data_IF_564685064017
#
_entry.id   IF_564685064017
#
_cell.length_a   1.000
_cell.length_b   1.000
_cell.length_c   1.000
_cell.angle_alpha   90.00
_cell.angle_beta   90.00
_cell.angle_gamma   90.00
#
_symmetry.space_group_name_H-M   'P 1'
#
loop_
_entity.id
_entity.type
_entity.pdbx_description
1 polymer ?
#
# COMPACT_ATOMS: atom_id res chain seq x y z
N UNK A 1 2.55 27.31 0.57
CA UNK A 1 2.31 25.93 1.33
C UNK A 1 3.40 25.91 3.16
N UNK A 2 4.64 25.33 2.90
CA UNK A 2 5.49 26.20 4.05
C UNK A 2 5.84 27.04 4.48
N UNK A 3 5.84 28.04 4.32
CA UNK A 3 5.51 29.45 4.73
C UNK A 3 4.42 29.59 5.37
N UNK A 4 3.07 28.81 4.91
CA UNK A 4 1.81 29.10 5.44
C UNK A 4 1.97 28.86 6.82
N UNK A 5 2.36 27.41 7.09
CA UNK A 5 2.68 26.32 7.87
C UNK A 5 2.48 25.06 7.90
N UNK A 6 2.17 23.87 8.92
CA UNK A 6 2.05 22.41 8.81
C UNK A 6 0.83 22.56 8.20
N UNK A 7 -0.02 23.00 8.06
CA UNK A 7 -1.74 22.79 7.60
C UNK A 7 -1.47 22.65 6.16
N UNK A 8 -0.78 23.84 5.71
CA UNK A 8 -0.85 23.92 4.01
C UNK A 8 -0.27 23.05 3.83
N UNK A 9 0.86 22.26 4.41
CA UNK A 9 1.82 21.66 4.01
C UNK A 9 0.92 19.93 3.54
N UNK A 10 0.56 19.70 4.66
CA UNK A 10 -0.37 17.95 4.71
C UNK A 10 -1.29 18.63 3.95
N UNK A 11 -2.17 19.48 3.35
CA UNK A 11 -4.03 19.70 2.56
C UNK A 11 -2.67 19.79 0.68
N UNK A 12 -1.33 20.49 0.93
CA UNK A 12 -0.82 20.51 -0.21
C UNK A 12 -0.80 19.38 -0.86
N UNK A 13 0.34 18.09 -0.28
CA UNK A 13 0.34 16.25 -0.22
C UNK A 13 -0.44 15.65 -0.49
N UNK A 14 -1.83 16.28 0.28
CA UNK A 14 -3.17 15.24 -0.03
C UNK A 14 -4.13 15.52 -1.10
N UNK A 15 -3.48 17.19 -1.54
CA UNK A 15 -3.68 17.80 -2.74
C UNK A 15 -3.71 16.36 -4.16
N UNK A 16 -2.03 16.59 -4.05
CA UNK A 16 -1.42 16.37 -5.27
C UNK A 16 -1.78 14.73 -5.16
N UNK A 17 -1.38 14.18 -4.00
CA UNK A 17 -2.24 12.99 -3.90
C UNK A 17 -3.34 12.34 -4.96
N UNK A 18 -4.50 13.48 -4.36
CA UNK A 18 -5.92 12.70 -4.98
C UNK A 18 -5.63 13.48 -6.68
N UNK A 19 -4.85 14.22 -6.96
CA UNK A 19 -5.18 14.49 -8.39
C UNK A 19 -4.20 13.22 -8.80
N UNK A 20 -3.23 12.99 -8.17
CA UNK A 20 -1.75 12.03 -9.55
C UNK A 20 -3.09 10.31 -9.45
N UNK A 21 -3.78 10.35 -8.17
CA UNK A 21 -4.51 9.09 -8.51
C UNK A 21 -5.43 8.88 -9.32
N UNK A 22 -5.97 10.24 -9.61
CA UNK A 22 -7.25 10.35 -10.14
C UNK A 22 -6.91 9.76 -11.89
N UNK A 23 -5.69 10.72 -12.21
CA UNK A 23 -5.24 10.68 -13.37
C UNK A 23 -4.48 9.24 -13.72
N UNK A 24 -3.91 8.56 -12.60
CA UNK A 24 -3.01 7.25 -12.76
C UNK A 24 -4.17 6.62 -12.87
N UNK A 25 -5.61 6.20 -12.28
CA UNK A 25 -7.07 5.69 -12.70
C UNK A 25 -7.31 5.93 -14.03
N UNK A 26 -7.45 7.11 -14.56
CA UNK A 26 -8.00 7.08 -15.93
C UNK A 26 -7.10 6.31 -16.87
N UNK A 27 -5.18 6.83 -16.80
CA UNK A 27 -4.79 6.11 -17.53
C UNK A 27 -4.99 4.12 -17.32
N UNK A 28 -4.81 3.77 -16.49
CA UNK A 28 -5.29 2.57 -16.29
C UNK A 28 -6.74 1.69 -16.91
N UNK A 29 -7.38 2.49 -16.43
CA UNK A 29 -8.88 1.97 -16.84
C UNK A 29 -8.88 2.30 -18.57
N UNK A 30 -8.16 3.20 -19.16
CA UNK A 30 -7.96 3.58 -20.98
C UNK A 30 -7.04 2.37 -21.24
N UNK A 31 -5.76 1.44 -20.40
CA UNK A 31 -5.01 0.75 -20.59
C UNK A 31 -5.97 -0.42 -20.80
N UNK A 32 -6.66 -0.85 -19.54
CA UNK A 32 -7.09 -2.06 -19.51
C UNK A 32 -8.38 -2.29 -20.31
N UNK A 33 -9.05 -0.97 -21.06
CA UNK A 33 -10.08 -1.33 -21.68
C UNK A 33 -9.11 -1.52 -23.13
N UNK A 34 -8.17 -1.08 -23.89
CA UNK A 34 -7.66 -0.69 -24.77
C UNK A 34 -7.11 -2.28 -25.25
N UNK A 35 -6.31 -3.11 -24.12
CA UNK A 35 -6.04 -4.29 -23.92
C UNK A 35 -7.15 -5.02 -23.96
N UNK A 36 -7.72 -5.32 -23.70
CA UNK A 36 -9.32 -5.85 -23.98
C UNK A 36 -9.86 -5.80 -25.35
N UNK A 37 -9.82 -4.73 -25.76
CA UNK A 37 -10.62 -4.51 -27.28
C UNK A 37 -9.24 -5.38 -28.31
N UNK A 38 -8.58 -4.93 -28.09
CA UNK A 38 -7.57 -5.26 -29.45
C UNK A 38 -7.56 -6.99 -29.24
N UNK A 39 -7.28 -7.62 -27.94
CA UNK A 39 -7.43 -8.97 -27.83
C UNK A 39 -8.84 -9.78 -28.31
N UNK A 40 -9.56 -9.00 -29.09
CA UNK A 40 -10.88 -9.32 -29.23
C UNK A 40 -11.71 -9.29 -28.52
N UNK A 41 -11.77 -8.79 -27.33
CA UNK A 41 -13.05 -8.67 -26.21
C UNK A 41 -14.36 -8.36 -26.63
N UNK A 42 -14.51 -7.68 -27.76
CA UNK A 42 -15.71 -7.62 -28.46
C UNK A 42 -15.87 -8.27 -28.89
N UNK A 43 -15.72 -9.06 -29.18
CA UNK A 43 -15.99 -10.14 -30.02
C UNK A 43 -16.44 -11.24 -29.28
N UNK A 44 -15.06 -12.19 -28.57
CA UNK A 44 -15.79 -12.87 -27.42
C UNK A 44 -15.39 -12.50 -26.09
N UNK A 45 -15.89 -11.98 -24.75
CA UNK A 45 -15.06 -11.81 -23.80
C UNK A 45 -13.81 -12.39 -23.17
N UNK A 46 -14.27 -13.73 -23.01
CA UNK A 46 -13.28 -14.70 -23.34
C UNK A 46 -11.67 -14.80 -23.73
N UNK A 47 -11.56 -13.81 -24.42
CA UNK A 47 -10.59 -13.60 -25.31
C UNK A 47 -10.07 -12.03 -24.94
N UNK A 48 -10.92 -11.12 -24.39
CA UNK A 48 -11.09 -9.98 -23.80
C UNK A 48 -10.22 -9.89 -22.44
N UNK A 49 -10.63 -11.05 -21.58
CA UNK A 49 -9.92 -11.37 -20.05
C UNK A 49 -8.47 -11.98 -19.98
N UNK A 50 -8.56 -12.95 -21.37
CA UNK A 50 -7.26 -13.42 -21.38
C UNK A 50 -5.97 -12.46 -22.13
N UNK A 51 -6.64 -11.60 -22.74
CA UNK A 51 -5.39 -10.35 -23.24
C UNK A 51 -5.32 -9.91 -22.18
N UNK A 52 -6.10 -9.41 -21.35
CA UNK A 52 -6.19 -8.75 -19.85
C UNK A 52 -5.15 -9.11 -18.98
N UNK A 53 -5.46 -10.43 -19.08
CA UNK A 53 -4.52 -11.61 -18.19
C UNK A 53 -2.86 -11.79 -18.38
N UNK A 54 -2.87 -11.42 -20.34
CA UNK A 54 -1.35 -11.50 -20.59
C UNK A 54 -0.57 -10.05 -20.12
N UNK A 55 -1.46 -9.00 -20.39
CA UNK A 55 -1.21 -7.67 -20.21
C UNK A 55 -0.69 -7.34 -18.67
N UNK A 56 -1.38 -8.02 -17.86
CA UNK A 56 -0.89 -7.75 -16.23
C UNK A 56 0.63 -8.63 -16.28
N UNK A 57 0.66 -9.70 -16.76
CA UNK A 57 2.16 -10.81 -16.60
C UNK A 57 2.85 -9.57 -17.73
N UNK A 58 2.43 -9.19 -18.55
CA UNK A 58 4.13 -8.10 -19.93
C UNK A 58 4.48 -7.14 -18.72
N UNK A 59 3.52 -6.63 -17.88
CA UNK A 59 4.40 -5.31 -17.07
C UNK A 59 4.83 -5.64 -16.07
N UNK A 60 4.67 -7.13 -15.82
CA UNK A 60 5.89 -7.93 -14.68
C UNK A 60 7.51 -8.66 -15.58
N UNK A 61 7.03 -8.45 -16.82
CA UNK A 61 8.29 -8.89 -17.55
C UNK A 61 9.58 -8.12 -17.62
N UNK A 62 9.44 -6.80 -17.07
CA UNK A 62 10.64 -5.67 -16.34
C UNK A 62 10.91 -6.12 -15.19
N UNK A 63 10.24 -6.89 -14.30
CA UNK A 63 10.41 -7.10 -12.62
C UNK A 63 11.49 -6.82 -12.55
N UNK A 64 12.80 -7.67 -13.13
CA UNK A 64 14.16 -7.36 -12.93
C UNK A 64 14.88 -6.36 -12.70
N UNK A 65 14.47 -5.49 -13.18
CA UNK A 65 14.58 -3.82 -13.68
C UNK A 65 14.01 -2.68 -12.52
N UNK A 66 12.84 -3.56 -12.37
CA UNK A 66 11.96 -2.34 -11.64
C UNK A 66 12.25 -2.72 -10.08
N UNK A 67 12.70 -4.18 -9.70
CA UNK A 67 13.52 -4.32 -8.31
C UNK A 67 14.72 -3.76 -8.13
N UNK A 68 15.81 -3.75 -8.95
CA UNK A 68 16.96 -3.33 -9.24
C UNK A 68 16.63 -1.88 -9.01
N UNK A 69 15.93 -1.32 -9.66
CA UNK A 69 15.53 0.43 -9.49
C UNK A 69 15.10 0.52 -7.80
N UNK A 70 14.49 0.40 -7.33
CA UNK A 70 13.79 0.15 -6.18
C UNK A 70 15.10 -0.15 -5.02
N UNK A 71 15.65 -1.19 -5.32
CA UNK A 71 16.91 -1.33 -3.99
C UNK A 71 17.85 -0.38 -4.09
N UNK A 72 17.61 0.17 -5.49
CA UNK A 72 19.23 1.46 -5.06
C UNK A 72 18.80 2.50 -4.61
N UNK A 73 17.37 2.56 -4.29
CA UNK A 73 17.29 3.74 -3.03
C UNK A 73 17.54 3.50 -1.46
N UNK A 74 16.83 2.42 -0.97
CA UNK A 74 17.59 1.54 0.28
C UNK A 74 19.06 1.77 -0.04
N UNK A 75 19.58 0.93 -0.39
CA UNK A 75 21.31 0.85 -0.60
C UNK A 75 21.50 2.11 -0.33
N UNK A 76 21.43 3.31 -0.89
CA UNK A 76 21.66 4.75 -0.79
C UNK A 76 21.55 5.42 -0.14
N UNK A 77 20.54 5.23 1.05
CA UNK A 77 20.14 5.66 2.03
C UNK A 77 21.21 5.02 3.26
N UNK A 78 21.36 3.47 3.43
CA UNK A 78 22.36 2.86 3.92
C UNK A 78 23.90 3.59 3.78
N UNK A 79 24.40 4.10 2.64
CA UNK A 79 25.53 4.08 2.57
C UNK A 79 26.01 5.62 3.15
N UNK A 80 24.65 6.41 2.99
CA UNK A 80 24.42 7.65 3.20
C UNK A 80 24.74 7.72 5.13
N UNK A 81 23.42 7.18 5.52
CA UNK A 81 24.24 6.99 7.29
C UNK A 81 24.77 6.51 7.71
N UNK A 82 25.47 5.62 7.04
CA UNK A 82 27.09 5.12 7.34
C UNK A 82 28.02 5.91 7.13
N UNK A 83 28.26 6.63 6.14
CA UNK A 83 29.32 7.63 5.77
C UNK A 83 28.67 9.22 7.10
N UNK A 84 28.01 9.19 7.33
CA UNK A 84 27.23 10.19 8.48
C UNK A 84 27.76 9.81 9.99
N UNK A 85 27.62 8.65 10.11
CA UNK A 85 27.84 7.65 11.35
C UNK A 85 29.20 7.93 11.26
N UNK A 86 30.34 7.63 10.19
CA UNK A 86 31.71 7.43 10.12
C UNK A 86 32.30 9.02 10.26
N UNK A 87 31.36 10.20 10.11
CA UNK A 87 32.15 10.95 9.89
C UNK A 87 32.79 11.62 9.09
N UNK A 88 32.08 11.05 7.87
CA UNK A 88 32.79 11.47 6.51
C UNK A 88 31.97 12.13 5.77
N UNK A 89 32.81 13.88 5.67
CA UNK A 89 31.90 15.01 5.33
C UNK A 89 32.09 15.17 3.80
N UNK A 90 31.55 16.08 2.88
CA UNK A 90 32.06 16.91 2.02
C UNK A 90 31.55 16.21 0.45
N UNK A 91 32.66 15.75 -0.50
CA UNK A 91 31.78 15.84 -1.60
C UNK A 91 31.32 14.64 -1.85
N UNK A 92 31.92 13.40 -0.87
CA UNK A 92 31.47 11.75 -0.90
C UNK A 92 29.98 12.02 -0.26
N UNK A 93 29.71 12.30 1.07
CA UNK A 93 28.18 12.95 1.60
C UNK A 93 27.36 13.67 0.27
N UNK A 94 27.82 15.16 -0.18
CA UNK A 94 27.00 15.86 -1.40
C UNK A 94 26.38 14.43 -2.82
N UNK A 95 27.44 13.66 -3.01
CA UNK A 95 27.11 12.91 -3.93
C UNK A 95 26.46 11.95 -3.68
N UNK A 96 26.03 11.14 -1.91
CA UNK A 96 25.42 10.45 -1.88
C UNK A 96 24.07 11.15 -1.71
N UNK A 97 23.90 12.18 -0.87
CA UNK A 97 23.14 12.66 -0.78
C UNK A 97 21.81 13.14 -2.40
N UNK A 98 23.29 13.29 -3.04
CA UNK A 98 22.31 13.28 -4.77
C UNK A 98 21.63 11.61 -4.95
N UNK A 99 22.18 10.82 -4.57
CA UNK A 99 22.05 9.71 -5.26
C UNK A 99 20.52 9.12 -4.51
N UNK A 100 20.63 9.26 -3.30
CA UNK A 100 19.45 9.68 -2.08
C UNK A 100 18.27 9.65 -2.81
N UNK A 101 17.96 11.53 -3.17
CA UNK A 101 17.35 12.01 -3.95
C UNK A 101 16.74 11.22 -5.11
N UNK A 102 17.51 11.12 -5.77
CA UNK A 102 17.24 10.02 -6.95
C UNK A 102 16.67 8.77 -6.67
N UNK A 103 16.93 8.35 -5.39
CA UNK A 103 16.64 6.69 -4.87
C UNK A 103 15.39 7.01 -4.64
N UNK A 104 14.78 7.90 -3.68
CA UNK A 104 13.61 8.38 -3.54
C UNK A 104 12.50 8.94 -4.48
N UNK A 105 13.29 9.18 -5.65
CA UNK A 105 12.03 9.17 -6.88
C UNK A 105 12.18 8.51 -7.85
N UNK A 106 12.75 7.24 -7.67
CA UNK A 106 12.78 5.88 -8.35
C UNK A 106 11.85 5.31 -6.99
N UNK A 107 11.76 4.90 -6.10
CA UNK A 107 10.81 4.25 -5.19
C UNK A 107 9.68 4.30 -5.57
N UNK A 108 9.81 5.96 -5.59
CA UNK A 108 7.83 6.49 -6.01
C UNK A 108 7.53 5.79 -7.20
N UNK A 109 8.63 6.05 -8.20
CA UNK A 109 8.28 5.23 -9.68
C UNK A 109 7.96 3.88 -9.27
N UNK A 110 8.72 2.84 -9.22
CA UNK A 110 8.15 1.43 -9.06
C UNK A 110 6.99 1.47 -8.25
N UNK A 111 6.93 1.94 -6.79
CA UNK A 111 5.94 1.88 -6.15
C UNK A 111 4.91 1.97 -6.98
N UNK A 112 4.60 3.15 -7.78
CA UNK A 112 3.34 3.49 -9.48
C UNK A 112 3.29 2.11 -9.89
N UNK A 113 4.63 1.47 -10.45
CA UNK A 113 4.60 0.18 -11.51
C UNK A 113 4.11 -0.67 -10.74
N UNK A 114 4.39 -1.29 -9.46
CA UNK A 114 3.55 -1.78 -8.46
C UNK A 114 2.38 -2.32 -8.37
N UNK A 115 2.12 -0.71 -8.18
CA UNK A 115 0.19 -0.79 -7.85
C UNK A 115 -0.55 -0.62 -9.62
N UNK A 116 0.24 -0.11 -10.61
CA UNK A 116 -0.44 -0.78 -11.55
C UNK A 116 -0.57 -2.30 -11.95
N UNK A 117 0.45 -2.75 -11.54
CA UNK A 117 0.90 -4.30 -11.69
C UNK A 117 -0.33 -5.02 -10.79
N UNK A 118 -0.31 -4.76 -9.60
CA UNK A 118 -1.12 -5.42 -8.65
C UNK A 118 -2.78 -5.46 -9.23
N UNK A 119 -3.38 -3.97 -10.06
CA UNK A 119 -4.45 -3.96 -10.37
C UNK A 119 -4.93 -4.79 -11.61
N UNK A 120 -4.07 -5.04 -12.51
CA UNK A 120 -4.32 -5.81 -13.85
C UNK A 120 -4.17 -7.18 -13.30
N UNK A 121 -3.42 -7.87 -12.29
CA UNK A 121 -3.42 -8.90 -11.43
C UNK A 121 -4.55 -9.20 -10.38
N UNK A 122 -4.77 -8.35 -10.02
CA UNK A 122 -6.14 -8.57 -8.99
C UNK A 122 -7.13 -9.04 -10.19
N UNK A 123 -7.50 -7.81 -11.12
CA UNK A 123 -8.54 -8.11 -11.78
C UNK A 123 -8.67 -9.43 -12.56
N UNK A 124 -7.70 -10.43 -12.46
CA UNK A 124 -7.45 -11.41 -13.39
C UNK A 124 -7.93 -12.68 -12.26
N UNK A 125 -7.15 -12.54 -11.08
CA UNK A 125 -7.83 -13.05 -10.02
C UNK A 125 -8.78 -13.25 -9.99
N UNK A 126 -9.49 -12.27 -9.78
CA UNK A 126 -10.94 -11.88 -9.36
C UNK A 126 -11.80 -12.97 -10.57
N UNK A 127 -11.50 -12.86 -12.22
CA UNK A 127 -12.11 -13.97 -12.87
C UNK A 127 -11.42 -14.78 -12.50
N UNK A 128 -10.31 -15.67 -12.12
CA UNK A 128 -10.04 -16.86 -11.39
C UNK A 128 -10.94 -17.08 -10.46
N UNK A 129 -11.25 -16.57 -8.85
CA UNK A 129 -12.57 -16.63 -8.19
C UNK A 129 -13.47 -16.87 -8.91
N UNK A 130 -13.74 -16.32 -9.58
CA UNK A 130 -15.46 -16.60 -10.30
C UNK A 130 -15.48 -18.27 -10.97
N UNK A 131 -14.14 -18.75 -11.30
CA UNK A 131 -14.06 -19.96 -11.52
C UNK A 131 -13.61 -21.14 -10.38
N UNK A 132 -13.62 -20.45 -9.67
CA UNK A 132 -13.69 -20.59 -8.38
C UNK A 132 -14.59 -21.09 -7.71
N UNK A 133 -15.73 -20.73 -7.60
CA UNK A 133 -16.70 -20.52 -6.75
C UNK A 133 -17.38 -21.50 -7.84
N UNK A 134 -17.64 -21.56 -9.25
CA UNK A 134 -18.37 -22.24 -9.95
C UNK A 134 -17.86 -23.65 -9.75
N UNK A 135 -16.92 -23.93 -9.62
CA UNK A 135 -16.64 -25.10 -9.19
C UNK A 135 -16.74 -25.57 -8.19
N UNK A 136 -17.01 -25.32 -7.39
CA UNK A 136 -16.84 -25.46 -5.78
C UNK A 136 -18.52 -25.93 -5.48
N UNK A 137 -19.50 -25.07 -6.32
CA UNK A 137 -20.63 -24.98 -6.48
C UNK A 137 -21.24 -26.54 -7.21
N UNK A 138 -20.66 -26.86 -7.80
CA UNK A 138 -20.81 -28.14 -8.89
C UNK A 138 -20.38 -29.06 -7.66
N UNK A 139 -19.11 -29.06 -7.23
CA UNK A 139 -18.56 -30.34 -6.34
C UNK A 139 -19.66 -30.79 -4.95
N UNK A 140 -20.61 -29.34 -4.71
CA UNK A 140 -21.29 -29.31 -3.25
C UNK A 140 -22.84 -29.79 -3.92
N UNK A 141 -22.78 -30.01 -5.59
CA UNK A 141 -24.02 -29.82 -6.00
C UNK A 141 -25.53 -28.85 -5.90
N UNK A 142 -24.43 -27.61 -5.77
CA UNK A 142 -25.56 -26.35 -5.61
C UNK A 142 -25.68 -25.71 -6.98
N UNK A 143 -26.60 -24.62 -7.05
CA UNK A 143 -26.78 -24.07 -8.43
C UNK A 143 -25.45 -23.04 -8.40
N UNK A 144 -25.64 -23.54 -9.86
CA UNK A 144 -24.11 -22.52 -10.43
C UNK A 144 -24.68 -20.83 -10.77
N UNK A 145 -26.20 -20.88 -11.13
CA UNK A 145 -27.15 -19.50 -11.69
C UNK A 145 -26.98 -18.90 -10.29
N UNK A 146 -25.89 -17.73 -10.34
CA UNK A 146 -25.36 -16.64 -9.36
C UNK A 146 -26.12 -15.46 -9.95
N UNK A 147 -26.93 -14.41 -9.16
CA UNK A 147 -27.00 -13.64 -9.31
C UNK A 147 -25.72 -12.52 -9.30
N UNK A 148 -25.25 -11.75 -10.22
CA UNK A 148 -24.00 -10.92 -10.23
C UNK A 148 -24.80 -9.42 -10.46
N UNK A 149 -25.97 -9.18 -10.35
CA UNK A 149 -26.99 -8.22 -10.46
C UNK A 149 -26.40 -7.09 -9.85
N UNK A 150 -26.46 -5.52 -9.99
CA UNK A 150 -26.07 -4.63 -8.94
C UNK A 150 -27.63 -4.86 -8.48
N UNK A 151 -28.67 -4.83 -8.56
CA UNK A 151 -29.77 -4.58 -7.47
C UNK A 151 -30.24 -5.90 -6.35
N UNK A 152 -29.17 -6.99 -6.74
CA UNK A 152 -28.91 -7.95 -5.73
C UNK A 152 -27.80 -7.30 -4.54
N UNK A 153 -29.03 -7.55 -3.21
CA UNK A 153 -28.82 -7.01 -1.79
C UNK A 153 -27.54 -7.52 -1.00
N UNK A 154 -26.85 -8.90 -1.69
CA UNK A 154 -25.66 -9.03 -1.44
C UNK A 154 -24.21 -8.99 -2.24
N UNK A 155 -24.65 -8.37 -3.44
CA UNK A 155 -23.55 -7.68 -4.32
C UNK A 155 -23.24 -6.27 -3.88
N UNK A 156 -24.84 -5.85 -3.57
CA UNK A 156 -24.78 -4.07 -2.94
C UNK A 156 -23.94 -3.79 -1.87
N UNK A 157 -24.12 -4.91 -0.68
CA UNK A 157 -23.91 -4.89 0.72
C UNK A 157 -22.41 -5.07 0.56
N UNK A 158 -22.04 -5.68 -0.01
CA UNK A 158 -20.64 -6.53 -0.72
C UNK A 158 -19.60 -5.32 -1.10
N UNK A 159 -20.00 -4.75 -2.49
CA UNK A 159 -19.43 -3.04 -2.69
C UNK A 159 -19.28 -2.49 -1.37
N UNK A 160 -20.55 -1.66 -0.33
CA UNK A 160 -20.14 -0.89 0.23
C UNK A 160 -19.36 -1.57 1.50
N UNK A 161 -19.16 -2.51 2.04
CA UNK A 161 -18.15 -3.28 2.96
C UNK A 161 -16.46 -3.29 1.95
N UNK A 162 -16.62 -3.91 0.83
CA UNK A 162 -15.23 -4.02 0.11
C UNK A 162 -14.66 -2.60 0.31
N UNK A 163 -15.49 -1.65 -0.52
CA UNK A 163 -14.86 -0.14 -0.47
C UNK A 163 -14.55 0.82 0.77
N UNK A 164 -15.09 0.30 1.76
CA UNK A 164 -14.40 0.67 3.39
C UNK A 164 -13.19 -0.15 3.84
N UNK A 165 -13.37 -1.41 3.57
CA UNK A 165 -12.50 -2.14 4.07
C UNK A 165 -10.56 -2.05 3.57
N UNK A 166 -10.25 -1.05 2.36
CA UNK A 166 -9.15 -0.24 2.82
C UNK A 166 -9.01 0.66 3.75
N UNK A 167 -9.85 1.62 3.64
CA UNK A 167 -9.99 2.63 4.83
C UNK A 167 -9.51 2.00 6.07
N UNK A 168 -10.36 1.19 6.42
CA UNK A 168 -10.01 0.77 7.55
C UNK A 168 -8.87 -0.29 7.94
N UNK A 169 -8.37 -0.76 6.95
CA UNK A 169 -7.38 -1.25 6.86
C UNK A 169 -6.04 -0.38 6.96
N UNK A 170 -5.73 1.27 6.75
CA UNK A 170 -5.37 1.86 6.36
C UNK A 170 -5.19 2.85 7.89
N UNK A 171 -6.17 2.43 8.43
CA UNK A 171 -6.64 3.39 9.20
C UNK A 171 -5.89 2.67 10.99
N UNK A 172 -5.87 1.33 10.56
CA UNK A 172 -5.09 0.95 11.80
C UNK A 172 -3.36 1.48 11.75
N UNK A 173 -2.61 0.86 10.57
CA UNK A 173 -1.43 1.64 10.82
C UNK A 173 -1.08 3.02 11.10
N UNK A 174 -2.33 4.14 10.87
CA UNK A 174 -2.40 5.56 11.13
C UNK A 174 -2.41 5.44 12.90
N UNK A 175 -2.90 4.41 13.44
CA UNK A 175 -3.20 4.18 14.48
C UNK A 175 -1.50 3.31 15.29
N UNK A 176 -1.15 2.02 14.70
CA UNK A 176 -0.59 1.43 15.25
C UNK A 176 1.69 2.14 15.08
N UNK A 177 1.25 2.80 13.83
CA UNK A 177 2.99 3.10 13.65
C UNK A 177 3.51 4.52 14.62
N UNK A 178 2.03 5.47 15.06
CA UNK A 178 2.58 6.18 15.76
C UNK A 178 2.82 5.83 17.53
N UNK A 179 1.90 4.67 17.55
CA UNK A 179 2.28 4.21 19.06
C UNK A 179 3.62 3.41 19.71
N UNK A 180 4.18 3.01 18.00
CA UNK A 180 5.72 2.04 17.63
C UNK A 180 6.56 3.41 18.14
N UNK A 181 6.79 4.46 17.52
CA UNK A 181 7.34 5.09 17.32
C UNK A 181 7.29 5.99 18.67
N UNK A 182 6.49 6.03 19.49
CA UNK A 182 5.95 6.68 20.72
C UNK A 182 7.63 5.48 21.51
N UNK A 183 7.42 4.44 21.69
CA UNK A 183 8.36 3.87 21.95
C UNK A 183 9.67 3.88 22.21
N UNK A 184 9.90 4.05 21.02
CA UNK A 184 11.33 4.35 20.48
C UNK A 184 11.76 5.78 21.14
N UNK A 185 10.81 6.58 20.90
CA UNK A 185 10.83 7.88 21.30
C UNK A 185 10.59 8.13 22.65
N UNK A 186 10.42 7.43 23.46
CA UNK A 186 10.57 7.43 24.89
C UNK A 186 11.75 6.99 25.58
N UNK A 187 12.11 5.87 24.77
CA UNK A 187 13.89 5.33 25.15
C UNK A 187 15.13 6.33 24.86
N UNK A 188 14.89 6.64 23.78
CA UNK A 188 15.58 7.89 22.75
C UNK A 188 16.05 8.95 24.17
N UNK A 189 14.57 9.53 24.25
CA UNK A 189 14.48 10.39 25.62
C UNK A 189 15.30 10.11 27.08
N UNK A 190 15.13 8.76 27.25
CA UNK A 190 15.45 8.05 28.01
C UNK A 190 17.07 8.23 28.34
N UNK A 191 17.64 7.84 27.33
CA UNK A 191 19.00 7.52 27.05
C UNK A 191 20.08 9.16 26.90
N UNK A 192 19.04 9.51 26.13
CA UNK A 192 19.72 11.34 25.98
C UNK A 192 19.38 11.99 27.24
N UNK A 193 19.11 11.27 28.08
CA UNK A 193 18.83 12.38 29.51
C UNK A 193 20.36 12.09 30.07
N UNK A 194 21.51 10.43 30.30
CA UNK A 194 22.92 10.72 29.92
C UNK A 194 23.09 11.80 29.07
N UNK A 195 24.26 12.99 30.08
CA UNK A 195 24.69 13.78 29.68
C UNK A 195 26.32 13.46 28.64
N UNK A 196 26.39 11.90 28.85
CA UNK A 196 27.74 11.57 28.40
C UNK A 196 27.47 10.98 27.17
N UNK A 197 26.07 10.84 26.98
CA UNK A 197 25.45 10.11 25.66
C UNK A 197 25.33 11.43 24.77
N UNK A 198 24.32 12.45 25.21
CA UNK A 198 24.45 13.45 24.54
C UNK A 198 25.56 13.92 23.58
N UNK A 199 26.56 14.24 24.63
CA UNK A 199 27.85 14.75 24.03
C UNK A 199 28.58 14.23 23.30
N UNK A 200 28.04 12.74 23.18
CA UNK A 200 28.84 11.74 22.81
C UNK A 200 30.28 11.18 23.09
N UNK A 201 30.07 11.47 24.26
CA UNK A 201 31.42 10.72 25.06
C UNK A 201 31.13 9.22 25.14
N UNK A 202 30.01 8.74 25.77
CA UNK A 202 29.37 7.48 25.62
C UNK A 202 28.57 7.21 24.59
N UNK A 203 28.85 5.81 24.18
CA UNK A 203 27.98 4.87 22.96
C UNK A 203 26.06 4.77 23.67
N UNK A 204 25.18 4.87 22.60
CA UNK A 204 24.15 4.76 23.37
C UNK A 204 23.69 3.85 23.14
N UNK A 205 22.88 2.73 23.62
CA UNK A 205 22.64 1.73 23.71
C UNK A 205 21.37 1.27 22.49
N UNK A 206 21.60 0.99 21.40
CA UNK A 206 21.03 0.35 20.13
C UNK A 206 20.53 -0.96 19.67
N UNK A 207 21.12 -1.84 20.83
CA UNK A 207 20.38 -2.98 20.85
C UNK A 207 18.91 -3.24 21.41
N UNK A 208 18.85 -1.71 22.58
CA UNK A 208 17.78 -1.84 23.39
C UNK A 208 16.72 -1.33 22.48
N UNK A 209 16.86 -0.12 21.37
CA UNK A 209 16.07 0.50 20.53
C UNK A 209 15.66 -0.80 19.74
N UNK A 210 16.19 -1.35 19.02
CA UNK A 210 15.79 -2.67 18.12
C UNK A 210 15.21 -3.89 18.96
N UNK A 211 15.50 -3.83 20.01
CA UNK A 211 14.08 -5.23 20.47
C UNK A 211 13.12 -4.49 20.94
N UNK A 212 13.26 -3.45 21.38
CA UNK A 212 11.63 -2.28 21.32
C UNK A 212 10.98 -2.26 19.81
N UNK A 213 11.57 -2.04 19.28
CA UNK A 213 11.11 -1.68 17.34
C UNK A 213 10.27 -3.02 17.01
N UNK A 214 11.27 -3.62 17.46
CA UNK A 214 10.80 -5.09 16.75
C UNK A 214 9.49 -5.69 17.41
N UNK A 215 9.61 -5.57 18.75
CA UNK A 215 8.74 -6.20 19.39
C UNK A 215 6.95 -5.28 19.38
N UNK A 216 6.96 -4.54 19.09
CA UNK A 216 6.23 -3.34 19.04
C UNK A 216 6.24 -3.46 17.69
N UNK A 217 6.98 -3.73 16.32
CA UNK A 217 6.62 -3.70 14.91
C UNK A 217 5.23 -5.29 14.81
N UNK A 218 6.21 -6.28 15.99
CA UNK A 218 5.39 -7.53 15.40
C UNK A 218 3.83 -7.65 15.82
N UNK A 219 4.21 -7.57 17.31
CA UNK A 219 2.78 -7.12 17.92
C UNK A 219 1.82 -6.45 17.30
N UNK A 220 2.06 -5.38 16.44
CA UNK A 220 1.32 -4.22 16.01
C UNK A 220 0.72 -4.97 14.68
N UNK A 221 1.21 -5.88 14.03
CA UNK A 221 1.01 -6.08 12.88
C UNK A 221 0.25 -7.43 13.00
N UNK A 222 0.17 -8.28 14.07
CA UNK A 222 -1.03 -9.09 13.97
C UNK A 222 -2.47 -8.81 13.62
N UNK A 223 -2.88 -7.15 14.35
CA UNK A 223 -3.98 -7.17 13.96
C UNK A 223 -4.41 -6.72 11.97
N UNK A 224 -3.51 -5.66 11.53
CA UNK A 224 -3.70 -5.76 9.66
C UNK A 224 -3.57 -7.28 9.62
N UNK A 225 -2.86 -8.20 9.64
CA UNK A 225 -2.59 -9.40 9.23
C UNK A 225 -4.24 -10.94 9.29
N UNK A 226 -4.71 -10.38 10.60
CA UNK A 226 -6.28 -11.41 10.95
C UNK A 226 -7.11 -10.91 10.03
N UNK A 227 -7.13 -9.32 9.88
CA UNK A 227 -7.83 -8.20 9.13
C UNK A 227 -8.10 -8.66 7.36
N UNK A 228 -6.92 -8.91 6.96
CA UNK A 228 -6.28 -9.40 5.87
C UNK A 228 -7.15 -10.85 5.38
N UNK A 229 -6.94 -11.51 6.38
CA UNK A 229 -7.11 -12.91 6.02
C UNK A 229 -8.75 -13.16 6.51
N UNK A 230 -8.93 -12.94 7.85
CA UNK A 230 -10.34 -13.12 8.42
C UNK A 230 -11.22 -13.03 7.45
N UNK A 231 -11.38 -11.18 7.40
CA UNK A 231 -12.44 -10.39 6.58
C UNK A 231 -12.66 -11.63 5.15
N UNK A 232 -12.12 -11.23 4.29
CA UNK A 232 -13.29 -11.92 3.40
C UNK A 232 -13.66 -13.74 3.50
N UNK A 233 -13.08 -14.33 4.28
CA UNK A 233 -13.30 -15.22 4.43
C UNK A 233 -14.81 -15.35 5.07
N UNK A 234 -15.03 -14.16 5.78
CA UNK A 234 -16.13 -14.24 6.79
C UNK A 234 -17.51 -13.63 6.11
N UNK A 235 -16.93 -12.53 4.93
CA UNK A 235 -17.77 -11.58 4.14
C UNK A 235 -18.54 -12.80 3.57
N UNK A 236 -17.43 -13.95 2.11
CA UNK A 236 -17.83 -15.03 1.48
C UNK A 236 -18.90 -15.86 2.39
N UNK A 237 -18.99 -16.51 3.48
CA UNK A 237 -19.73 -17.44 4.34
C UNK A 237 -21.11 -16.62 4.44
N UNK A 238 -20.79 -15.13 4.53
CA UNK A 238 -22.47 -14.57 5.36
C UNK A 238 -23.12 -14.01 4.08
N UNK A 239 -22.26 -13.28 3.23
CA UNK A 239 -23.26 -12.81 1.90
C UNK A 239 -22.63 -13.72 0.26
N UNK A 240 -22.12 -14.91 1.32
CA UNK A 240 -22.31 -15.59 -0.33
C UNK A 240 -21.44 -15.50 -1.36
N UNK A 241 -21.63 -16.43 -2.71
CA UNK A 241 -20.51 -15.98 -3.60
C UNK A 241 -20.60 -14.59 -4.47
N UNK A 242 -21.65 -14.21 -4.73
CA UNK A 242 -21.94 -12.91 -5.49
C UNK A 242 -21.91 -11.46 -4.72
N UNK A 243 -21.97 -12.19 -3.48
CA UNK A 243 -21.45 -10.86 -2.57
C UNK A 243 -19.86 -10.54 -2.01
N UNK A 244 -19.11 -11.68 -1.96
CA UNK A 244 -17.82 -11.90 -1.90
C UNK A 244 -17.05 -11.25 -3.00
N UNK A 245 -17.57 -11.58 -4.07
CA UNK A 245 -17.17 -11.22 -5.25
C UNK A 245 -17.20 -9.51 -5.97
N UNK A 246 -18.43 -9.49 -5.02
CA UNK A 246 -18.78 -7.33 -5.27
C UNK A 246 -17.53 -7.25 -4.15
N UNK A 247 -17.53 -7.96 -2.84
CA UNK A 247 -16.22 -6.98 -1.72
C UNK A 247 -15.10 -6.67 -2.71
N UNK A 248 -14.39 -8.03 -2.75
CA UNK A 248 -13.11 -7.71 -3.90
C UNK A 248 -12.86 -7.01 -4.35
N UNK A 249 -13.99 -6.70 -5.92
CA UNK A 249 -13.75 -6.16 -6.93
C UNK A 249 -14.12 -4.33 -6.52
N UNK A 250 -14.89 -4.27 -4.87
CA UNK A 250 -14.74 -2.61 -4.82
C UNK A 250 -13.72 -2.45 -3.70
N UNK A 251 -13.21 -3.66 -2.86
CA UNK A 251 -12.06 -3.24 -2.12
C UNK A 251 -10.92 -3.41 -3.32
N UNK A 252 -10.79 -3.66 -3.93
CA UNK A 252 -9.39 -3.36 -5.26
C UNK A 252 -10.05 -1.98 -5.67
N UNK A 253 -11.04 -1.79 -6.33
CA UNK A 253 -11.19 -0.12 -7.03
C UNK A 253 -10.76 1.02 -5.72
N UNK A 254 -11.27 0.51 -4.24
CA UNK A 254 -10.93 1.72 -3.38
C UNK A 254 -9.57 1.93 -2.87
N UNK A 255 -9.21 0.27 -2.98
CA UNK A 255 -7.97 0.23 -2.34
C UNK A 255 -6.41 0.88 -2.80
N UNK A 256 -7.14 0.40 -4.61
CA UNK A 256 -5.69 1.14 -5.15
C UNK A 256 -5.55 2.38 -5.52
N UNK A 257 -6.85 3.00 -5.16
CA UNK A 257 -7.06 4.64 -5.30
C UNK A 257 -6.49 5.30 -4.04
N UNK A 258 -6.38 4.40 -2.92
CA UNK A 258 -6.03 4.63 -1.55
C UNK A 258 -4.42 4.83 -1.35
N UNK A 259 -3.81 3.95 -2.01
CA UNK A 259 -2.57 3.19 -2.35
C UNK A 259 -1.78 4.28 -3.46
N UNK A 260 -2.62 4.95 -4.12
CA UNK A 260 -1.64 5.81 -5.14
C UNK A 260 -1.37 7.07 -4.44
N UNK A 261 -2.88 7.57 -3.79
CA UNK A 261 -2.92 8.68 -2.59
C UNK A 261 -1.61 8.96 -1.75
N UNK A 262 -1.60 8.08 -1.23
CA UNK A 262 -0.81 7.50 0.01
C UNK A 262 0.41 7.93 -0.19
N UNK A 263 1.33 6.78 -0.95
CA UNK A 263 1.94 6.68 -1.93
C UNK A 263 2.44 8.05 -2.56
N UNK A 264 1.91 8.49 -3.07
CA UNK A 264 2.42 10.11 -3.69
C UNK A 264 2.28 11.42 -3.10
N UNK A 265 1.82 11.00 -2.42
CA UNK A 265 1.05 12.47 -0.82
C UNK A 265 2.58 12.25 -0.29
N UNK A 266 2.67 11.31 0.61
CA UNK A 266 4.65 11.04 1.30
C UNK A 266 5.47 11.10 0.10
N UNK A 267 5.62 11.25 -0.66
CA UNK A 267 6.62 11.27 -2.09
C UNK A 267 6.76 12.49 -1.91
N UNK A 268 5.57 13.76 -2.13
CA UNK A 268 5.46 14.79 -2.63
C UNK A 268 5.91 15.42 -0.77
N UNK A 269 5.27 14.51 0.17
CA UNK A 269 5.92 15.70 1.45
C UNK A 269 7.69 15.27 1.59
N UNK A 270 8.58 14.55 1.63
CA UNK A 270 9.49 13.75 1.84
C UNK A 270 10.30 14.92 0.63
N UNK A 271 10.15 14.82 -0.97
CA UNK A 271 10.68 15.20 -1.82
C UNK A 271 10.60 17.02 -1.09
N UNK A 272 9.18 17.47 -1.27
CA UNK A 272 9.36 18.94 -0.26
C UNK A 272 10.28 19.33 0.42
N UNK A 273 10.40 18.35 1.43
CA UNK A 273 11.83 18.16 2.70
C UNK A 273 13.06 18.40 2.28
N UNK A 274 13.64 17.16 1.55
CA UNK A 274 14.78 17.20 0.55
C UNK A 274 14.92 18.58 -0.78
N UNK A 275 14.30 18.95 -1.04
CA UNK A 275 13.84 20.36 -2.02
C UNK A 275 14.88 21.49 -1.27
N UNK A 276 14.05 21.95 0.00
CA UNK A 276 14.51 22.65 1.08
C UNK A 276 15.84 22.17 1.52
N UNK A 277 16.14 21.35 1.85
CA UNK A 277 17.47 20.92 2.24
C UNK A 277 18.44 21.24 1.66
N UNK A 278 18.45 20.86 0.27
CA UNK A 278 19.22 21.16 -0.92
C UNK A 278 19.67 22.32 -1.19
N UNK A 279 19.50 23.42 -0.78
CA UNK A 279 19.30 25.11 -0.87
C UNK A 279 20.42 25.35 0.39
N UNK A 280 21.30 26.20 -0.38
CA UNK A 280 22.52 26.53 0.24
C UNK A 280 21.76 27.50 1.63
N UNK A 281 21.24 28.33 1.11
CA UNK A 281 20.44 29.54 1.78
C UNK A 281 19.51 29.26 2.92
N UNK A 282 19.33 28.29 3.17
CA UNK A 282 17.96 27.64 4.41
C UNK A 282 18.19 27.09 5.41
N UNK A 283 17.57 27.73 6.54
CA UNK A 283 17.80 27.62 7.83
C UNK A 283 17.51 26.32 8.51
N UNK A 284 17.78 25.32 9.00
CA UNK A 284 17.23 24.08 9.22
C UNK A 284 16.80 24.25 10.45
N UNK A 285 16.89 25.41 10.96
CA UNK A 285 15.67 25.72 12.34
C UNK A 285 14.86 26.69 12.21
N UNK A 286 14.19 26.94 10.91
CA UNK A 286 13.54 28.12 10.51
C UNK A 286 11.95 26.43 10.90
N UNK A 287 11.07 28.12 11.09
CA UNK A 287 9.32 27.15 10.88
C UNK A 287 9.10 26.63 10.05
N UNK A 288 9.52 27.17 8.66
CA UNK A 288 9.30 26.31 7.62
C UNK A 288 9.64 25.18 7.46
N UNK A 289 11.06 24.65 7.98
CA UNK A 289 11.76 23.50 8.00
C UNK A 289 11.07 22.40 8.86
N UNK A 290 10.38 22.64 10.14
CA UNK A 290 10.36 22.05 10.68
C UNK A 290 8.24 21.69 10.14
N UNK A 291 7.83 22.62 9.43
CA UNK A 291 6.21 22.28 8.82
C UNK A 291 6.60 21.39 7.54
N UNK A 292 7.91 21.49 6.98
CA UNK A 292 7.88 20.41 6.01
C UNK A 292 8.19 18.73 6.83
N UNK A 293 9.00 18.58 8.11
CA UNK A 293 9.42 17.95 8.93
C UNK A 293 8.13 16.68 9.20
N UNK A 294 7.29 17.49 9.94
CA UNK A 294 5.99 17.20 10.03
C UNK A 294 5.25 16.69 9.35
N UNK A 295 5.19 17.51 8.02
CA UNK A 295 4.57 16.71 6.51
C UNK A 295 5.73 15.33 6.30
N UNK A 296 6.75 15.21 6.46
CA UNK A 296 7.43 14.23 5.89
C UNK A 296 7.04 12.63 7.00
N UNK A 297 7.25 13.35 8.47
CA UNK A 297 6.66 12.06 9.21
C UNK A 297 5.46 12.10 9.29
N UNK A 298 4.17 12.54 8.56
CA UNK A 298 2.86 12.08 7.96
C UNK A 298 3.48 11.03 6.75
N UNK A 299 4.57 11.41 6.22
CA UNK A 299 4.82 10.82 4.78
C UNK A 299 4.78 9.07 5.22
N UNK A 300 5.74 9.06 5.91
CA UNK A 300 6.78 7.98 6.23
C UNK A 300 5.79 6.76 6.87
N UNK A 301 4.34 6.91 7.30
CA UNK A 301 3.27 6.16 7.60
C UNK A 301 2.50 5.98 6.33
N UNK A 302 2.34 6.90 5.88
CA UNK A 302 1.53 6.93 4.50
C UNK A 302 2.84 6.41 3.27
N UNK A 303 3.72 6.73 2.96
CA UNK A 303 4.29 5.97 1.85
C UNK A 303 4.78 4.85 1.75
N UNK A 304 5.29 4.54 3.02
CA UNK A 304 6.36 3.42 3.87
C UNK A 304 5.77 2.40 4.24
N UNK A 305 4.58 2.52 5.39
CA UNK A 305 3.83 1.60 5.45
C UNK A 305 1.95 1.03 4.98
N UNK A 306 1.59 2.24 5.02
CA UNK A 306 -0.25 1.95 4.60
C UNK A 306 0.02 1.96 3.26
N UNK A 307 0.53 2.81 2.34
CA UNK A 307 0.05 2.66 0.99
C UNK A 307 0.30 1.35 0.50
N UNK A 308 1.74 1.22 0.35
CA UNK A 308 2.43 0.06 -0.33
C UNK A 308 1.81 -1.19 0.44
N UNK A 309 0.96 -1.05 1.37
CA UNK A 309 0.54 -2.86 2.42
C UNK A 309 -1.10 -2.59 1.82
N UNK A 310 -1.74 -1.79 0.98
CA UNK A 310 -2.93 -1.42 0.18
C UNK A 310 -3.06 -2.47 -0.81
N UNK A 311 -1.53 -2.44 -1.82
CA UNK A 311 -1.53 -3.55 -2.90
C UNK A 311 -1.50 -4.82 -2.60
N UNK A 312 -0.69 -5.60 -1.28
CA UNK A 312 -0.83 -6.38 -0.46
C UNK A 312 -2.13 -7.23 -0.07
N UNK A 313 -2.88 -6.22 0.55
CA UNK A 313 -3.74 -6.65 1.38
C UNK A 313 -4.98 -6.84 -0.11
N UNK A 314 -5.16 -6.46 -0.83
CA UNK A 314 -6.10 -6.93 -2.28
C UNK A 314 -5.56 -8.18 -2.85
N UNK A 315 -4.26 -8.24 -2.99
CA UNK A 315 -3.80 -9.71 -3.52
C UNK A 315 -4.03 -10.97 -2.43
N UNK A 316 -3.45 -10.43 -1.18
CA UNK A 316 -4.12 -10.87 -0.33
C UNK A 316 -5.32 -12.11 -0.50
N UNK A 317 -6.17 -10.76 0.30
CA UNK A 317 -7.97 -11.36 -0.02
C UNK A 317 -8.22 -11.97 -1.36
N UNK A 318 -7.95 -11.68 -2.32
CA UNK A 318 -8.77 -12.26 -3.51
C UNK A 318 -8.20 -13.65 -3.63
N UNK A 319 -6.00 -13.63 -3.14
CA UNK A 319 -5.95 -15.16 -3.10
C UNK A 319 -6.51 -16.07 -2.07
N UNK A 320 -6.66 -15.43 -0.88
CA UNK A 320 -7.54 -16.67 0.28
C UNK A 320 -8.80 -16.91 0.07
N UNK A 321 -9.23 -15.71 -0.69
CA UNK A 321 -10.83 -16.19 -1.43
C UNK A 321 -11.02 -17.48 -2.33
N UNK A 322 -9.33 -17.21 -3.43
CA UNK A 322 -9.61 -18.47 -3.98
C UNK A 322 -9.24 -19.51 -3.18
N UNK A 323 -8.95 -19.45 -2.20
CA UNK A 323 -8.35 -21.06 -1.90
C UNK A 323 -9.69 -21.50 -0.81
N UNK A 324 -10.23 -20.46 -0.12
CA UNK A 324 -11.16 -20.93 0.55
C UNK A 324 -12.64 -20.72 0.09
N UNK A 325 -12.93 -20.97 -1.04
CA UNK A 325 -13.68 -21.08 -1.78
C UNK A 325 -15.04 -21.91 -1.31
N UNK A 326 -14.25 -23.10 -1.79
CA UNK A 326 -15.35 -24.56 -1.37
C UNK A 326 -15.77 -24.29 0.01
N UNK A 327 -15.01 -23.92 0.90
CA UNK A 327 -15.82 -23.63 2.72
C UNK A 327 -16.29 -22.63 2.55
N UNK A 328 -16.23 -21.52 2.20
CA UNK A 328 -16.93 -20.45 1.48
C UNK A 328 -18.77 -20.46 1.19
N UNK A 329 -18.61 -21.53 -0.01
CA UNK A 329 -19.45 -21.80 -0.58
C UNK A 329 -20.36 -23.03 0.30
N UNK A 330 -19.70 -23.79 0.93
CA UNK A 330 -20.24 -24.85 1.48
C UNK A 330 -21.29 -24.53 3.08
N UNK A 331 -20.27 -23.25 3.42
CA UNK A 331 -20.97 -22.60 4.78
C UNK A 331 -22.18 -22.12 4.50
N UNK A 332 -21.60 -21.13 3.84
CA UNK A 332 -23.05 -20.38 3.56
C UNK A 332 -24.18 -20.86 2.70
N UNK A 333 -24.36 -22.32 1.64
CA UNK A 333 -24.97 -22.78 1.71
C UNK A 333 -25.87 -23.43 2.98
N UNK A 334 -25.09 -24.15 3.91
CA UNK A 334 -25.75 -24.89 5.03
C UNK A 334 -26.62 -23.92 6.04
N UNK A 335 -25.54 -22.46 5.82
CA UNK A 335 -26.74 -21.23 6.89
C UNK A 335 -27.83 -21.00 6.28
N UNK A 336 -28.04 -21.14 4.91
CA UNK A 336 -29.13 -20.12 4.41
C UNK A 336 -30.21 -21.36 4.09
N UNK A 337 -29.43 -22.25 3.99
CA UNK A 337 -30.66 -23.39 3.60
C UNK A 337 -31.50 -24.00 5.03
N UNK A 338 -31.02 -23.77 6.06
CA UNK A 338 -31.36 -23.83 7.17
C UNK A 338 -32.79 -23.34 7.56
N UNK A 339 -33.16 -21.98 7.31
CA UNK A 339 -33.91 -21.15 7.15
C UNK A 339 -35.09 -20.81 5.60
#
# INVERSE_FOLDING_TARGET
>A
SAKEGTASVVLGGLYIGKISAFQATILIAASVYLIYWVSGGMISPEYGVYGTSIGAVAVLSILPIILALDAQGAISDMAQGNLTMSGINGVRLDAMNKMDSLGNTMAAMVKGIAIISGVLTAIVLAYAFRGAINKALLDFGFSTEIDYSLFNIEVLTGILVGAASPHLFSAKFFKSVPATTKVMMDEIKRQIRDLGIFRGENEPDYDKCVDLATRAAQKNSIGPAIFAVGLPVGIGIVLGPAGILAYLLSALASGFIEAIVMSNAGGAWDNSKKLYEAKPDRDKHSAEYKSLIDGDVIGDTTKDVAGPSQNILIKLQITVSIFTAPLQVYLHYLLTSSF
#
